data_IF_363966576032
#
_entry.id   IF_363966576032
#
_cell.length_a   1.000
_cell.length_b   1.000
_cell.length_c   1.000
_cell.angle_alpha   90.00
_cell.angle_beta   90.00
_cell.angle_gamma   90.00
#
_symmetry.space_group_name_H-M   'P 1'
#
loop_
_entity.id
_entity.type
_entity.pdbx_description
1 polymer ?
#
# COMPACT_ATOMS: atom_id res chain seq x y z
N UNK A 1 -1.16 -19.39 5.43
CA UNK A 1 -1.84 -19.10 4.30
C UNK A 1 -1.69 -18.45 3.31
N UNK A 2 -2.30 -18.84 1.85
CA UNK A 2 -1.93 -18.82 0.50
C UNK A 2 -2.19 -17.43 0.49
N UNK A 3 -0.59 -16.64 -0.26
CA UNK A 3 -1.07 -15.20 -0.45
C UNK A 3 -1.62 -15.23 -1.53
N UNK A 4 -2.61 -13.71 -1.68
CA UNK A 4 -3.35 -13.37 -2.53
C UNK A 4 -2.06 -12.50 -3.33
N UNK A 5 -2.01 -13.14 -4.50
CA UNK A 5 -1.08 -12.68 -5.61
C UNK A 5 -1.61 -11.18 -5.90
N UNK A 6 -1.86 -10.41 -5.12
CA UNK A 6 -2.82 -8.82 -5.71
C UNK A 6 -1.67 -7.78 -4.46
N UNK A 7 -1.11 -7.07 -5.19
CA UNK A 7 -1.05 -5.68 -4.25
C UNK A 7 -2.03 -4.30 -4.27
N UNK A 8 -2.21 -3.46 -2.83
CA UNK A 8 -3.09 -3.27 -2.94
C UNK A 8 -3.02 -2.09 -2.92
N UNK A 9 -3.40 -0.87 -3.23
CA UNK A 9 -2.98 0.57 -3.50
C UNK A 9 -4.29 1.31 -2.15
N UNK A 10 -3.36 2.09 -1.86
CA UNK A 10 -3.90 3.27 -0.69
C UNK A 10 -5.18 3.58 -0.98
N UNK A 11 -5.87 3.68 -1.83
CA UNK A 11 -7.51 4.12 -2.08
C UNK A 11 -8.11 2.59 -1.67
N UNK A 12 -7.31 1.33 -2.02
CA UNK A 12 -8.14 0.24 -1.83
C UNK A 12 -8.01 -0.44 -0.23
N UNK A 13 -6.97 0.56 0.37
CA UNK A 13 -6.98 0.00 2.15
C UNK A 13 -7.70 1.17 2.40
N UNK A 14 -7.95 2.21 1.90
CA UNK A 14 -9.22 3.34 2.73
C UNK A 14 -10.19 2.36 2.48
N UNK A 15 -10.62 2.39 1.28
CA UNK A 15 -12.03 1.35 1.16
C UNK A 15 -12.67 -0.23 2.09
N UNK A 16 -11.09 -0.38 1.74
CA UNK A 16 -11.04 -1.85 3.26
C UNK A 16 -11.33 -1.17 4.51
N UNK A 17 -10.59 -0.56 4.91
CA UNK A 17 -10.62 -0.03 6.48
C UNK A 17 -11.91 0.91 6.89
N UNK A 18 -12.53 1.80 5.66
CA UNK A 18 -14.14 1.83 5.71
C UNK A 18 -15.28 0.71 5.84
N UNK A 19 -15.04 -0.23 5.09
CA UNK A 19 -15.67 -1.03 5.13
C UNK A 19 -15.45 -2.35 6.46
N UNK A 20 -15.20 -3.59 5.92
CA UNK A 20 -14.51 -5.04 6.37
C UNK A 20 -13.27 -5.23 6.28
N UNK A 21 -12.21 -5.11 6.88
CA UNK A 21 -10.61 -4.43 6.42
C UNK A 21 -10.09 -6.09 6.80
N UNK A 22 -10.90 -7.10 7.09
CA UNK A 22 -10.83 -8.43 7.19
C UNK A 22 -10.55 -9.25 5.49
N UNK A 23 -11.43 -8.54 4.52
CA UNK A 23 -11.24 -8.85 3.19
C UNK A 23 -9.96 -8.53 2.92
N UNK A 24 -9.26 -7.59 3.12
CA UNK A 24 -7.47 -7.51 2.36
C UNK A 24 -6.65 -8.67 3.23
N UNK A 25 -6.58 -9.52 4.40
CA UNK A 25 -5.93 -10.33 4.97
C UNK A 25 -5.18 -11.10 3.39
N UNK A 26 -3.54 -11.45 3.84
CA UNK A 26 -3.31 -12.13 3.05
C UNK A 26 -2.91 -11.67 1.70
N UNK A 27 -3.55 -9.88 1.58
CA UNK A 27 -2.95 -9.56 0.06
C UNK A 27 -1.73 -9.14 0.25
N UNK A 28 -0.75 -8.17 -0.57
CA UNK A 28 0.36 -7.32 -0.26
C UNK A 28 0.03 -5.47 -0.19
N UNK A 29 1.36 -4.72 0.10
CA UNK A 29 0.94 -3.27 0.30
C UNK A 29 2.09 -2.88 0.23
N UNK A 30 2.61 -1.82 -0.76
CA UNK A 30 3.88 -1.15 -0.67
C UNK A 30 3.93 -0.66 0.44
N UNK A 31 5.45 -0.46 1.06
CA UNK A 31 5.56 0.65 1.90
C UNK A 31 5.56 2.60 1.69
N UNK A 32 5.01 2.37 0.43
CA UNK A 32 4.50 3.80 -0.23
C UNK A 32 3.36 4.21 0.00
N UNK A 33 2.07 3.15 -0.12
CA UNK A 33 0.70 3.03 -0.31
C UNK A 33 0.59 2.87 1.63
N UNK A 34 1.51 2.16 2.53
CA UNK A 34 1.44 2.30 2.84
C UNK A 34 1.57 3.87 3.97
N UNK A 35 2.69 4.07 4.21
CA UNK A 35 2.80 5.83 4.02
C UNK A 35 1.87 6.71 3.80
N UNK A 36 1.63 6.57 2.57
CA UNK A 36 0.37 7.45 2.14
C UNK A 36 -0.84 6.96 3.16
N UNK A 37 -1.54 6.14 3.05
CA UNK A 37 -2.75 6.08 3.92
C UNK A 37 -2.45 6.32 5.59
N UNK A 38 -1.28 5.63 6.41
CA UNK A 38 -0.71 6.57 7.34
C UNK A 38 -0.92 7.77 7.13
N UNK A 39 -0.08 8.21 6.53
CA UNK A 39 -0.39 10.25 6.93
C UNK A 39 -1.83 10.52 6.46
N UNK A 40 -2.21 9.77 5.70
CA UNK A 40 -3.70 10.77 5.43
C UNK A 40 -4.88 10.03 7.00
N UNK A 41 -4.69 9.04 7.46
CA UNK A 41 -4.94 8.58 8.86
C UNK A 41 -4.57 9.62 10.14
N UNK A 42 -3.65 10.24 9.82
CA UNK A 42 -2.86 10.78 11.07
C UNK A 42 -3.03 12.63 10.81
N UNK A 43 -3.44 12.79 9.42
CA UNK A 43 -4.05 14.17 9.39
C UNK A 43 -5.77 14.24 9.55
N UNK A 44 -6.59 13.13 10.02
CA UNK A 44 -7.65 13.15 10.48
C UNK A 44 -7.97 12.92 11.15
N UNK A 45 -6.90 12.79 12.39
CA UNK A 45 -6.70 12.49 13.83
C UNK A 45 -6.69 11.25 14.44
N UNK A 46 -6.75 10.33 13.26
CA UNK A 46 -6.17 8.70 14.12
C UNK A 46 -5.42 8.34 14.21
N UNK A 47 -5.61 6.90 14.97
CA UNK A 47 -4.12 6.04 15.35
C UNK A 47 -3.22 5.38 14.73
N UNK A 48 -2.57 5.91 14.45
CA UNK A 48 -1.77 5.94 13.47
C UNK A 48 -0.98 4.16 13.35
N UNK A 49 -0.22 4.18 14.78
CA UNK A 49 0.41 3.22 15.26
C UNK A 49 -1.11 1.88 15.13
N UNK A 50 -1.99 1.97 15.50
CA UNK A 50 -2.82 0.63 15.78
C UNK A 50 -3.04 0.21 13.74
N UNK A 51 -3.37 1.39 13.36
CA UNK A 51 -3.95 0.51 11.86
C UNK A 51 -2.15 0.08 11.37
N UNK A 52 -1.07 1.08 11.18
CA UNK A 52 0.46 0.00 11.37
C UNK A 52 0.56 -1.23 12.05
N UNK A 53 0.30 -1.46 13.08
CA UNK A 53 0.32 -2.94 13.50
C UNK A 53 -0.35 -3.70 13.03
N UNK A 54 -1.98 -3.42 12.67
CA UNK A 54 -2.82 -4.31 11.97
C UNK A 54 -2.29 -4.74 10.54
N UNK A 55 -2.23 -3.50 9.70
CA UNK A 55 -1.28 -3.66 8.29
C UNK A 55 -0.41 -5.15 8.38
N UNK A 56 0.83 -4.58 9.26
CA UNK A 56 1.74 -5.34 9.16
C UNK A 56 1.75 -6.81 9.62
N UNK A 57 0.63 -6.72 10.55
CA UNK A 57 0.10 -8.48 10.96
C UNK A 57 -0.82 -8.95 9.71
N UNK A 58 -1.48 -8.49 8.89
CA UNK A 58 -2.22 -8.70 8.16
C UNK A 58 -2.17 -8.78 6.32
N UNK A 59 -1.70 -8.24 6.26
CA UNK A 59 -0.98 -7.86 4.83
C UNK A 59 0.67 -8.07 4.49
N UNK A 60 1.81 -8.42 3.32
CA UNK A 60 2.46 -8.38 3.34
C UNK A 60 3.01 -7.13 2.88
N UNK A 61 3.76 -6.34 3.98
CA UNK A 61 4.35 -5.05 3.43
C UNK A 61 5.63 -5.03 2.61
N UNK A 62 5.79 -4.66 1.21
CA UNK A 62 6.75 -4.87 0.31
C UNK A 62 7.47 -3.31 0.19
N UNK A 63 8.92 -3.43 0.86
CA UNK A 63 9.77 -2.49 0.55
C UNK A 63 10.21 -2.12 -0.92
N UNK A 64 10.37 -1.04 -1.19
CA UNK A 64 10.70 -0.53 -2.49
C UNK A 64 12.07 -0.99 -2.30
N UNK A 65 13.12 -1.83 -3.25
CA UNK A 65 13.84 -1.96 -4.10
C UNK A 65 14.50 -1.55 -4.94
N UNK A 66 15.90 -1.45 -5.45
CA UNK A 66 16.44 -1.08 -6.34
C UNK A 66 15.78 -1.40 -8.04
N UNK A 67 15.24 -2.84 -8.08
CA UNK A 67 14.62 -3.14 -8.71
C UNK A 67 13.64 -2.68 -9.12
N UNK A 68 11.91 -2.93 -8.13
CA UNK A 68 11.08 -2.00 -8.59
C UNK A 68 11.20 -0.40 -9.04
N UNK A 69 12.33 0.44 -8.07
CA UNK A 69 12.75 1.61 -8.78
C UNK A 69 12.84 2.02 -9.75
N UNK A 70 13.94 0.70 -11.03
CA UNK A 70 14.24 1.36 -11.61
C UNK A 70 13.16 0.82 -13.11
N UNK A 71 12.09 -0.21 -12.52
CA UNK A 71 11.17 -0.28 -13.40
C UNK A 71 10.34 1.28 -13.46
N UNK A 72 9.76 1.67 -12.17
CA UNK A 72 8.75 2.89 -12.28
C UNK A 72 9.97 4.18 -12.51
N UNK A 73 11.16 4.00 -12.71
CA UNK A 73 11.30 5.14 -13.66
C UNK A 73 11.59 5.06 -15.00
N UNK A 74 11.60 4.12 -15.62
CA UNK A 74 11.82 3.24 -17.22
C UNK A 74 9.93 4.04 -17.33
N UNK A 75 8.92 3.31 -16.80
CA UNK A 75 7.35 3.64 -16.73
C UNK A 75 7.66 5.04 -17.13
N UNK A 76 7.19 6.05 -15.84
CA UNK A 76 7.48 7.48 -15.83
C UNK A 76 8.24 7.50 -17.45
N UNK A 77 9.76 7.59 -17.83
CA UNK A 77 10.26 8.02 -18.56
C UNK A 77 9.32 7.64 -19.92
N UNK A 78 8.72 6.38 -20.19
CA UNK A 78 8.22 5.90 -21.56
C UNK A 78 6.69 6.74 -21.62
N UNK A 79 6.11 6.89 -20.50
CA UNK A 79 4.73 8.27 -20.41
C UNK A 79 4.94 9.47 -20.73
N UNK A 80 5.88 10.25 -20.54
CA UNK A 80 6.54 11.15 -20.92
C UNK A 80 6.95 11.37 -22.38
N UNK A 81 7.80 10.70 -22.91
CA UNK A 81 8.26 10.84 -24.43
C UNK A 81 7.06 10.48 -25.13
N UNK A 82 6.13 10.01 -24.76
CA UNK A 82 4.75 10.20 -25.24
C UNK A 82 3.65 10.83 -25.31
N UNK A 83 3.90 11.63 -24.45
CA UNK A 83 3.36 13.57 -24.51
C UNK A 83 4.33 14.35 -25.02
#
# INVERSE_FOLDING_TARGET
MESKRVCLDSDILIGSFKGDPRGAIGYYTTCVNLCEYLRGMGFIGKNVDGFKVWIEANLTVLCIHNSPLKIASRVYTDLRQKN
#
